data_IF_461130046047
#
_entry.id   IF_461130046047
#
_cell.length_a   1.000
_cell.length_b   1.000
_cell.length_c   1.000
_cell.angle_alpha   90.00
_cell.angle_beta   90.00
_cell.angle_gamma   90.00
#
_symmetry.space_group_name_H-M   'P 1'
#
loop_
_entity.id
_entity.type
_entity.pdbx_description
1 polymer ?
#
# COMPACT_ATOMS: atom_id res chain seq x y z
N UNK A 1 -23.16 -11.49 13.02
CA UNK A 1 -21.80 -10.95 13.09
C UNK A 1 -20.82 -11.31 12.41
N UNK A 2 -19.94 -10.47 11.25
CA UNK A 2 -18.96 -10.93 10.57
C UNK A 2 -17.48 -11.18 11.22
N UNK A 3 -17.26 -12.13 11.68
CA UNK A 3 -16.08 -12.47 12.36
C UNK A 3 -14.97 -11.40 11.92
N UNK A 4 -14.00 -10.97 12.81
CA UNK A 4 -13.22 -9.94 12.16
C UNK A 4 -12.04 -11.19 12.05
N UNK A 5 -11.92 -11.67 10.51
CA UNK A 5 -11.18 -12.48 9.52
C UNK A 5 -9.63 -11.56 9.48
N UNK A 6 -8.38 -11.79 9.34
CA UNK A 6 -7.42 -10.86 8.38
C UNK A 6 -7.22 -11.98 7.02
N UNK A 7 -7.23 -11.05 6.07
CA UNK A 7 -6.83 -11.48 5.02
C UNK A 7 -5.67 -11.00 4.13
N UNK A 8 -4.79 -11.81 3.26
CA UNK A 8 -3.36 -11.60 2.86
C UNK A 8 -3.74 -10.59 1.75
N UNK A 9 -3.24 -9.16 1.51
CA UNK A 9 -2.85 -8.03 0.73
C UNK A 9 -1.58 -8.23 0.02
N UNK A 10 -0.88 -8.28 -1.39
CA UNK A 10 -0.14 -7.40 -1.89
C UNK A 10 0.24 -6.06 -2.49
N UNK A 11 1.56 -5.27 -1.64
CA UNK A 11 1.32 -3.82 -1.63
C UNK A 11 2.86 -3.94 -2.67
N UNK A 12 2.54 -2.76 -3.32
CA UNK A 12 4.07 -2.31 -4.82
C UNK A 12 4.08 -0.73 -4.42
N UNK A 13 5.46 -0.60 -4.45
CA UNK A 13 5.88 1.26 -4.12
C UNK A 13 5.74 1.80 -5.25
N UNK A 14 5.02 2.41 -5.61
CA UNK A 14 4.60 3.48 -7.06
C UNK A 14 5.98 3.88 -7.75
N UNK A 15 6.37 3.46 -8.91
CA UNK A 15 7.25 4.07 -9.58
C UNK A 15 8.98 2.94 -9.06
N UNK A 16 8.53 1.64 -8.56
CA UNK A 16 9.76 0.67 -8.45
C UNK A 16 9.58 -0.32 -7.96
N UNK A 17 10.26 -1.53 -8.38
CA UNK A 17 9.97 -2.87 -8.19
C UNK A 17 9.89 -3.55 -6.74
N UNK A 18 9.59 -2.70 -5.37
CA UNK A 18 9.52 -2.39 -4.37
C UNK A 18 8.09 -3.32 -3.99
N UNK A 19 7.85 -4.02 -2.98
CA UNK A 19 6.62 -5.04 -2.98
C UNK A 19 6.65 -5.50 -1.40
N UNK A 20 5.55 -5.50 -1.13
CA UNK A 20 5.57 -6.83 0.51
C UNK A 20 3.94 -7.45 0.59
N UNK A 21 3.54 -8.23 1.11
CA UNK A 21 2.54 -8.75 1.41
C UNK A 21 2.22 -8.79 3.38
N UNK A 22 1.32 -8.35 3.87
CA UNK A 22 0.62 -8.40 4.75
C UNK A 22 -0.63 -8.84 5.37
N UNK A 23 -1.03 -9.13 6.34
CA UNK A 23 -2.41 -9.49 6.53
C UNK A 23 -2.85 -7.91 7.13
N UNK A 24 -3.91 -7.84 7.01
CA UNK A 24 -5.47 -6.88 6.88
C UNK A 24 -6.95 -7.06 7.16
N UNK A 25 -7.71 -6.18 7.76
CA UNK A 25 -8.99 -6.21 8.14
C UNK A 25 -9.63 -5.25 7.45
N UNK A 26 -11.38 -5.35 7.10
CA UNK A 26 -11.93 -4.74 6.69
C UNK A 26 -12.57 -3.62 8.14
N UNK A 27 -12.36 -4.31 9.19
CA UNK A 27 -12.40 -3.53 10.71
C UNK A 27 -11.31 -2.19 10.65
N UNK A 28 -10.13 -2.66 10.14
CA UNK A 28 -9.38 -1.31 10.54
C UNK A 28 -9.60 -0.01 10.30
N UNK A 29 -8.74 0.66 10.49
CA UNK A 29 -8.80 2.39 9.68
C UNK A 29 -7.95 2.62 9.28
N UNK A 30 -7.91 3.51 8.01
CA UNK A 30 -7.08 3.65 6.97
C UNK A 30 -5.61 4.35 7.38
N UNK A 31 -5.74 4.86 8.34
CA UNK A 31 -4.69 5.38 9.00
C UNK A 31 -3.32 4.45 9.58
N UNK A 32 -4.45 3.06 10.20
CA UNK A 32 -3.47 2.00 10.75
C UNK A 32 -2.89 1.30 9.50
N UNK A 33 -3.74 1.28 7.92
CA UNK A 33 -3.08 0.53 7.00
C UNK A 33 -1.83 1.22 6.90
N UNK A 34 -1.99 2.90 7.06
CA UNK A 34 -0.90 3.71 6.17
C UNK A 34 0.46 3.31 6.98
N UNK A 35 0.36 3.17 8.45
CA UNK A 35 1.20 3.04 9.53
C UNK A 35 1.89 1.72 9.01
N UNK A 36 1.02 0.46 8.79
CA UNK A 36 1.57 -0.45 8.67
C UNK A 36 2.59 -0.79 6.97
N UNK A 37 1.82 -0.07 6.21
CA UNK A 37 2.72 -0.45 4.90
C UNK A 37 3.98 0.96 4.98
N UNK A 38 4.05 1.97 5.51
CA UNK A 38 4.96 2.58 6.31
C UNK A 38 6.09 2.06 7.00
N UNK A 39 5.83 1.04 7.67
CA UNK A 39 7.05 0.29 8.46
C UNK A 39 7.45 -0.65 7.70
N UNK A 40 6.30 -1.08 6.96
CA UNK A 40 7.11 -2.54 5.96
C UNK A 40 7.71 -2.07 4.94
N UNK A 41 7.41 -0.82 4.34
CA UNK A 41 8.35 0.01 2.77
C UNK A 41 9.61 0.13 3.73
N UNK A 42 9.84 1.09 4.87
CA UNK A 42 10.85 0.68 5.69
C UNK A 42 11.90 -0.43 6.37
N UNK A 43 11.23 -1.15 7.14
CA UNK A 43 11.61 -2.09 7.31
C UNK A 43 11.90 -3.90 6.55
N UNK A 44 11.29 -3.89 5.71
CA UNK A 44 11.28 -5.12 5.04
C UNK A 44 12.16 -5.03 3.89
N UNK A 45 13.26 -6.52 3.42
CA UNK A 45 13.86 -6.80 2.62
C UNK A 45 13.28 -6.48 1.30
N UNK A 46 12.07 -7.26 1.40
CA UNK A 46 11.59 -6.99 0.34
C UNK A 46 11.05 -5.60 -0.97
N UNK A 47 11.35 -4.64 0.23
CA UNK A 47 10.99 -3.52 0.30
C UNK A 47 12.92 -2.48 0.29
N UNK A 48 13.90 -2.91 0.51
CA UNK A 48 14.77 -2.61 0.07
C UNK A 48 15.52 -2.69 -1.12
N UNK A 49 15.79 -1.37 -1.55
CA UNK A 49 16.80 -1.06 -2.65
C UNK A 49 18.17 -1.27 -2.67
N UNK A 50 18.76 -1.62 -3.67
CA UNK A 50 20.18 -1.72 -3.50
C UNK A 50 21.27 -0.87 -3.15
N UNK A 51 20.85 0.27 -3.10
CA UNK A 51 21.40 1.66 -3.01
C UNK A 51 20.74 2.05 -1.46
N UNK A 52 20.27 1.50 -0.61
CA UNK A 52 19.48 1.78 0.24
C UNK A 52 20.61 2.01 1.46
N UNK A 53 21.70 1.00 1.49
CA UNK A 53 22.52 1.21 2.20
C UNK A 53 23.33 2.52 2.49
N UNK A 54 23.57 3.34 1.55
CA UNK A 54 24.12 4.79 1.35
C UNK A 54 22.99 5.78 1.53
N UNK A 55 21.36 5.28 2.30
CA UNK A 55 20.70 6.55 2.16
C UNK A 55 20.68 7.48 4.28
N UNK A 56 20.51 8.39 4.11
CA UNK A 56 20.70 9.61 4.77
C UNK A 56 19.28 8.99 6.02
N UNK A 57 20.14 8.76 7.39
CA UNK A 57 18.84 7.91 8.20
C UNK A 57 17.92 8.77 8.45
N UNK A 58 17.91 10.29 7.78
CA UNK A 58 17.13 11.33 8.58
C UNK A 58 16.27 11.72 7.38
N UNK A 59 15.96 11.21 6.35
CA UNK A 59 15.08 10.96 5.36
C UNK A 59 14.25 9.97 6.08
N UNK A 60 12.67 10.79 6.05
CA UNK A 60 11.64 9.68 6.49
C UNK A 60 10.65 9.53 5.57
N UNK A 61 10.36 8.42 4.92
CA UNK A 61 9.29 8.19 3.76
C UNK A 61 8.00 7.94 4.49
N UNK A 62 7.11 8.65 4.25
CA UNK A 62 5.66 8.14 4.75
C UNK A 62 4.66 7.57 3.98
N UNK A 63 4.10 7.04 3.48
CA UNK A 63 2.68 6.50 3.05
C UNK A 63 1.95 7.98 2.31
N UNK A 64 1.38 8.60 0.96
CA UNK A 64 0.79 9.82 1.35
C UNK A 64 -0.47 9.12 0.69
N UNK A 65 -0.21 8.50 0.03
CA UNK A 65 -1.80 8.11 -1.31
C UNK A 65 -1.80 6.27 -1.00
N UNK A 66 -2.99 5.90 -1.23
CA UNK A 66 -3.00 4.29 -1.23
C UNK A 66 -4.26 4.28 -2.62
N UNK A 67 -3.64 3.32 -3.61
CA UNK A 67 -4.62 3.01 -4.67
C UNK A 67 -4.92 1.58 -4.76
N UNK A 68 -6.14 1.29 -4.77
CA UNK A 68 -6.12 -0.42 -5.37
C UNK A 68 -5.75 -0.25 -7.00
N UNK A 69 -5.07 -1.19 -7.41
CA UNK A 69 -5.35 -1.81 -8.86
C UNK A 69 -5.71 -2.95 -9.22
N UNK A 70 -7.39 -2.78 -9.55
CA UNK A 70 -7.58 -4.04 -10.03
C UNK A 70 -7.27 -4.96 -11.01
N UNK A 71 -7.46 -6.10 -10.72
CA UNK A 71 -7.29 -6.98 -11.60
C UNK A 71 -8.20 -7.15 -12.88
N UNK A 72 -7.80 -6.19 -13.51
CA UNK A 72 -8.87 -6.51 -14.99
C UNK A 72 -8.33 -7.64 -15.77
N UNK A 73 -9.27 -8.14 -16.14
CA UNK A 73 -9.16 -9.10 -17.57
C UNK A 73 -8.99 -8.56 -18.87
N UNK A 74 -7.82 -9.69 -19.03
CA UNK A 74 -7.33 -9.43 -20.39
C UNK A 74 -7.19 -10.50 -21.55
N UNK A 75 -6.48 -10.47 -22.64
CA UNK A 75 -6.74 -11.48 -23.52
C UNK A 75 -5.40 -12.83 -23.30
N UNK A 76 -5.22 -13.08 -22.01
CA UNK A 76 -4.51 -13.77 -21.70
C UNK A 76 -4.80 -14.59 -20.40
N UNK A 77 -5.79 -13.61 -19.95
CA UNK A 77 -6.57 -13.72 -18.87
C UNK A 77 -7.49 -15.05 -18.49
N UNK A 78 -7.12 -16.40 -17.62
CA UNK A 78 -8.37 -17.36 -17.97
C UNK A 78 -9.71 -16.84 -17.42
N UNK A 79 -10.71 -17.90 -17.91
CA UNK A 79 -11.64 -17.07 -17.98
C UNK A 79 -12.60 -16.70 -16.26
N UNK A 80 -13.05 -16.23 -15.90
CA UNK A 80 -13.39 -15.87 -14.81
C UNK A 80 -11.63 -14.99 -13.54
N UNK A 81 -10.81 -15.10 -14.45
CA UNK A 81 -9.51 -14.91 -13.54
C UNK A 81 -9.34 -13.30 -13.20
N UNK A 82 -9.86 -12.15 -13.76
CA UNK A 82 -10.43 -11.00 -13.78
C UNK A 82 -11.19 -10.14 -13.63
N UNK A 83 -11.15 -8.50 -13.61
CA UNK A 83 -12.42 -8.14 -14.13
C UNK A 83 -12.90 -7.73 -14.82
N UNK A 84 -14.04 -7.45 -15.26
CA UNK A 84 -14.51 -6.31 -16.75
C UNK A 84 -13.77 -5.12 -16.65
N UNK A 85 -13.10 -4.90 -17.41
CA UNK A 85 -12.17 -4.02 -18.03
C UNK A 85 -13.21 -2.73 -18.78
N UNK A 86 -14.27 -3.12 -18.92
CA UNK A 86 -15.44 -1.85 -19.47
C UNK A 86 -16.22 -1.25 -18.44
N UNK A 87 -15.95 -2.28 -17.34
CA UNK A 87 -16.91 -1.86 -16.58
C UNK A 87 -16.18 -0.97 -14.89
N UNK A 88 -14.97 -1.86 -14.21
CA UNK A 88 -13.94 -1.20 -13.80
C UNK A 88 -12.91 -0.44 -13.85
N UNK A 89 -12.84 0.71 -13.16
CA UNK A 89 -11.28 1.21 -13.34
C UNK A 89 -10.19 0.79 -13.11
N UNK A 90 -9.34 1.22 -14.03
CA UNK A 90 -7.84 0.58 -13.53
C UNK A 90 -7.19 0.38 -12.08
N UNK A 91 -7.63 1.46 -11.87
CA UNK A 91 -7.59 1.82 -10.46
C UNK A 91 -8.56 2.50 -9.19
N UNK A 92 -8.33 2.97 -8.21
CA UNK A 92 -9.03 3.01 -7.29
C UNK A 92 -8.38 4.00 -5.69
N UNK A 93 -8.44 5.44 -5.75
CA UNK A 93 -7.88 6.23 -4.52
C UNK A 93 -8.56 5.45 -3.21
N UNK A 94 -8.29 4.80 -2.41
CA UNK A 94 -8.44 5.06 -0.84
C UNK A 94 -8.77 5.88 -0.26
N UNK A 95 -9.82 6.08 0.72
CA UNK A 95 -10.49 7.37 0.87
C UNK A 95 -11.24 6.69 2.17
N UNK A 96 -11.26 7.29 3.20
CA UNK A 96 -12.16 6.87 4.54
C UNK A 96 -13.62 6.52 3.98
N UNK A 97 -13.65 7.31 3.39
CA UNK A 97 -15.31 6.74 3.05
C UNK A 97 -15.53 5.65 2.32
N UNK A 98 -14.92 5.58 1.43
CA UNK A 98 -14.85 4.13 0.80
C UNK A 98 -13.97 2.87 1.03
N UNK A 99 -13.07 3.28 2.14
CA UNK A 99 -12.18 2.05 2.72
C UNK A 99 -12.57 0.59 2.73
N UNK A 100 -13.64 1.16 3.94
CA UNK A 100 -14.59 -0.63 4.54
C UNK A 100 -14.82 -1.01 3.28
N UNK A 101 -15.50 -0.96 2.29
CA UNK A 101 -16.37 -1.18 0.67
C UNK A 101 -14.96 -1.77 0.12
N UNK A 102 -14.07 -0.98 0.04
CA UNK A 102 -13.03 -1.35 -0.74
C UNK A 102 -11.71 -2.81 -0.67
N UNK A 103 -11.86 -2.61 1.24
CA UNK A 103 -10.91 -3.94 1.44
C UNK A 103 -11.77 -5.05 1.48
N UNK A 104 -13.30 -4.54 1.95
CA UNK A 104 -13.90 -6.27 1.38
C UNK A 104 -14.25 -6.60 -0.23
N UNK A 105 -13.93 -5.77 -1.08
CA UNK A 105 -14.09 -6.08 -2.40
C UNK A 105 -12.61 -6.84 -2.64
N UNK A 106 -11.52 -6.39 -2.14
CA UNK A 106 -10.29 -7.02 -1.71
C UNK A 106 -10.14 -7.95 -0.98
N UNK A 107 -10.82 -8.65 0.33
CA UNK A 107 -11.11 -9.68 0.66
C UNK A 107 -11.94 -11.17 -0.24
N UNK A 108 -13.01 -10.81 -0.91
CA UNK A 108 -13.27 -11.57 -1.48
C UNK A 108 -12.66 -11.19 -2.83
N UNK A 109 -11.71 -10.35 -3.25
CA UNK A 109 -10.51 -10.83 -4.44
C UNK A 109 -9.76 -11.85 -4.56
N UNK A 110 -9.47 -12.40 -2.93
CA UNK A 110 -8.81 -13.64 -2.89
C UNK A 110 -7.08 -13.20 -3.32
N UNK A 111 -6.75 -12.14 -3.46
CA UNK A 111 -5.47 -11.74 -3.46
C UNK A 111 -5.09 -11.37 -4.71
N UNK A 112 -6.04 -11.23 -5.71
CA UNK A 112 -5.54 -10.94 -6.61
C UNK A 112 -5.41 -9.26 -7.35
N UNK A 113 -6.14 -8.80 -6.42
CA UNK A 113 -5.94 -7.38 -6.65
C UNK A 113 -4.64 -6.32 -5.41
N UNK A 114 -4.08 -5.38 -6.09
CA UNK A 114 -2.81 -4.95 -5.38
C UNK A 114 -2.95 -3.82 -5.11
N UNK A 115 -2.49 -3.56 -3.73
CA UNK A 115 -2.16 -1.82 -3.53
C UNK A 115 -1.15 -1.19 -4.00
N UNK A 116 -1.02 -0.24 -4.43
CA UNK A 116 -0.15 0.75 -5.27
C UNK A 116 -0.12 1.83 -4.01
N UNK A 117 1.26 1.74 -3.45
CA UNK A 117 1.41 2.64 -2.90
C UNK A 117 2.76 3.51 -2.65
N UNK A 118 1.92 5.33 -2.90
CA UNK A 118 2.87 6.19 -3.14
C UNK A 118 3.75 7.02 -1.78
N UNK A 119 4.86 6.79 -1.93
CA UNK A 119 5.68 6.85 -1.02
C UNK A 119 5.73 9.00 -0.79
N UNK A 120 5.96 9.49 0.23
CA UNK A 120 6.53 11.07 0.09
C UNK A 120 7.64 11.21 1.15
N UNK A 121 9.06 11.69 0.90
CA UNK A 121 9.94 12.03 1.41
C UNK A 121 9.64 13.18 2.75
N UNK A 122 9.57 12.81 3.89
CA UNK A 122 9.59 14.04 4.83
C UNK A 122 11.07 14.29 5.16
N UNK A 123 11.38 15.85 5.07
CA UNK A 123 12.25 16.09 6.46
C UNK A 123 12.21 15.66 7.45
N UNK A 124 13.16 14.88 7.85
CA UNK A 124 13.02 14.55 9.18
C UNK A 124 13.49 15.93 10.26
N UNK A 125 12.76 16.33 11.08
CA UNK A 125 12.87 17.53 11.77
C UNK A 125 14.31 17.48 12.22
N UNK A 126 15.13 17.77 12.18
CA UNK A 126 16.35 18.33 12.57
C UNK A 126 15.90 19.40 13.56
N UNK A 127 15.30 20.03 14.22
CA UNK A 127 15.49 21.02 15.43
C UNK A 127 17.13 21.04 15.67
N UNK A 128 17.89 21.83 15.00
CA UNK A 128 19.21 21.82 15.15
C UNK A 128 18.99 23.38 15.84
N UNK A 129 19.45 23.28 16.93
CA UNK A 129 19.79 24.22 18.13
C UNK A 129 20.19 25.17 17.55
N UNK A 130 19.17 26.50 17.67
CA UNK A 130 20.15 27.85 17.48
C UNK A 130 21.06 27.88 19.13
N UNK A 131 22.23 27.51 19.11
CA UNK A 131 23.14 28.00 20.39
C UNK A 131 24.06 29.10 20.06
N UNK A 132 24.43 30.12 21.06
CA UNK A 132 25.38 31.01 20.23
C UNK A 132 24.58 32.78 20.55
N UNK A 133 24.97 33.36 21.01
CA UNK A 133 26.41 33.56 22.32
C UNK A 133 25.77 34.79 23.37
#
# INVERSE_FOLDING_TARGET
MAEEHEFPVLFTIEGSSRHEVLLTSPTQTLSTLQTALTNLATTSPNCAEFLSKYRNRNITETVSEIRVRWAIADSGTPAGGGRDGKIWPKETVLTEENFRAVMRLLEWGGGRDVLDVRMVRGEGGGEEGKGGK
#
